data_IF_371429394095
#
_entry.id   IF_371429394095
#
_cell.length_a   1.000
_cell.length_b   1.000
_cell.length_c   1.000
_cell.angle_alpha   90.00
_cell.angle_beta   90.00
_cell.angle_gamma   90.00
#
_symmetry.space_group_name_H-M   'P 1'
#
loop_
_entity.id
_entity.type
_entity.pdbx_description
1 polymer ?
#
# COMPACT_ATOMS: atom_id res chain seq x y z
N UNK A 1 -11.60 -11.19 -22.73
CA UNK A 1 -12.84 -11.31 -22.76
C UNK A 1 -13.09 -12.26 -21.40
N UNK A 2 -13.30 -11.73 -20.51
CA UNK A 2 -13.71 -12.20 -18.78
C UNK A 2 -14.79 -13.42 -18.68
N UNK A 3 -14.91 -14.32 -18.94
CA UNK A 3 -16.26 -15.06 -18.73
C UNK A 3 -16.57 -14.82 -17.28
N UNK A 4 -18.02 -14.39 -17.12
CA UNK A 4 -18.72 -14.18 -16.64
C UNK A 4 -19.73 -15.41 -15.99
N UNK A 5 -18.56 -16.48 -14.86
CA UNK A 5 -19.46 -17.60 -14.44
C UNK A 5 -20.96 -17.24 -13.69
N UNK A 6 -22.01 -17.51 -13.92
CA UNK A 6 -23.55 -17.24 -13.74
C UNK A 6 -23.73 -17.62 -12.32
N UNK A 7 -23.01 -17.77 -11.35
CA UNK A 7 -22.90 -18.46 -10.18
C UNK A 7 -21.67 -17.80 -9.33
N UNK A 8 -21.64 -16.27 -9.14
CA UNK A 8 -21.36 -15.20 -8.55
C UNK A 8 -19.88 -15.86 -7.97
N UNK A 9 -19.14 -16.46 -8.26
CA UNK A 9 -17.60 -16.86 -7.86
C UNK A 9 -16.36 -16.42 -9.07
N UNK A 10 -15.93 -15.21 -8.52
CA UNK A 10 -15.21 -15.11 -9.74
C UNK A 10 -13.78 -15.88 -9.75
N UNK A 11 -13.20 -16.49 -10.71
CA UNK A 11 -12.13 -17.41 -10.97
C UNK A 11 -11.06 -16.37 -11.55
N UNK A 12 -10.48 -16.27 -10.65
CA UNK A 12 -9.14 -14.74 -11.24
C UNK A 12 -7.91 -15.77 -10.37
N UNK A 13 -7.00 -16.09 -12.02
CA UNK A 13 -6.16 -16.52 -11.71
C UNK A 13 -4.89 -16.20 -12.12
N UNK A 14 -3.18 -16.23 -11.61
CA UNK A 14 -2.85 -15.55 -11.40
C UNK A 14 -1.82 -15.51 -12.62
N UNK A 15 -1.22 -13.89 -13.35
CA UNK A 15 -0.64 -13.89 -14.77
C UNK A 15 0.28 -14.96 -14.79
N UNK A 16 -0.16 -15.48 -15.77
CA UNK A 16 1.17 -16.43 -15.94
C UNK A 16 2.50 -16.04 -16.24
N UNK A 17 3.42 -16.61 -16.29
CA UNK A 17 4.92 -16.01 -16.38
C UNK A 17 4.83 -15.65 -18.13
N UNK A 18 5.95 -14.86 -18.12
CA UNK A 18 6.15 -13.98 -19.09
C UNK A 18 4.86 -12.82 -19.84
N UNK A 19 3.47 -12.77 -19.02
CA UNK A 19 3.05 -11.30 -19.47
C UNK A 19 3.67 -10.59 -19.37
N UNK A 20 3.53 -9.93 -20.24
CA UNK A 20 3.72 -8.09 -20.28
C UNK A 20 3.45 -7.42 -19.39
N UNK A 21 4.33 -6.69 -18.33
CA UNK A 21 4.26 -5.84 -17.56
C UNK A 21 3.56 -4.37 -17.75
N UNK A 22 2.72 -3.29 -16.82
CA UNK A 22 2.51 -2.56 -17.06
C UNK A 22 2.98 -1.59 -17.87
N UNK A 23 4.64 -1.50 -17.59
CA UNK A 23 5.01 -0.14 -18.08
C UNK A 23 5.66 -1.03 -19.66
N UNK A 24 5.64 -2.27 -19.89
CA UNK A 24 6.23 -2.74 -21.30
C UNK A 24 5.07 -2.12 -22.05
N UNK A 25 3.52 -2.13 -21.89
CA UNK A 25 2.33 -2.09 -22.38
C UNK A 25 2.15 -0.51 -22.72
N UNK A 26 2.71 0.41 -21.72
CA UNK A 26 3.08 1.80 -22.06
C UNK A 26 3.67 2.10 -23.30
N UNK A 27 4.95 1.57 -23.04
CA UNK A 27 6.04 1.32 -23.85
C UNK A 27 5.16 0.91 -25.50
N UNK A 28 4.59 -0.28 -25.49
CA UNK A 28 4.03 -0.27 -26.99
C UNK A 28 3.37 0.73 -27.10
N UNK A 29 2.19 1.31 -26.48
CA UNK A 29 1.39 2.21 -26.98
C UNK A 29 2.19 3.24 -27.23
N UNK A 30 3.17 3.74 -26.64
CA UNK A 30 3.76 5.45 -26.81
C UNK A 30 4.35 5.16 -27.90
N UNK A 31 5.13 3.57 -28.49
CA UNK A 31 5.90 3.26 -29.57
C UNK A 31 5.15 3.20 -30.94
N UNK A 32 3.25 3.10 -30.82
CA UNK A 32 2.45 3.48 -31.37
C UNK A 32 1.76 4.89 -32.18
N UNK A 33 2.58 5.46 -31.16
CA UNK A 33 2.28 7.19 -31.34
C UNK A 33 1.37 7.50 -30.70
N UNK A 34 0.97 6.92 -29.35
CA UNK A 34 -0.34 7.73 -28.52
C UNK A 34 0.73 8.42 -27.78
N UNK A 35 0.34 9.84 -27.49
CA UNK A 35 0.90 10.59 -26.48
C UNK A 35 0.53 10.21 -24.94
N UNK A 36 1.14 10.22 -23.94
CA UNK A 36 1.38 10.13 -22.60
C UNK A 36 1.06 10.60 -21.92
N UNK A 37 0.12 11.11 -21.26
CA UNK A 37 -0.55 11.66 -19.96
C UNK A 37 -0.75 11.25 -18.72
N UNK A 38 -0.29 12.60 -17.76
CA UNK A 38 -0.56 11.96 -16.56
C UNK A 38 -2.04 12.41 -16.15
N UNK A 39 -2.53 11.81 -15.22
CA UNK A 39 -4.00 11.90 -14.46
C UNK A 39 -3.52 12.24 -12.90
N UNK A 40 -3.27 13.52 -12.48
CA UNK A 40 -2.63 13.76 -11.08
C UNK A 40 -1.39 14.28 -11.05
N UNK A 41 -1.12 15.13 -10.29
CA UNK A 41 0.90 15.91 -10.79
C UNK A 41 1.08 15.99 -8.97
N UNK A 42 0.57 14.58 -7.89
CA UNK A 42 1.01 15.17 -6.88
C UNK A 42 2.47 14.08 -6.56
N UNK A 43 3.03 13.80 -5.83
CA UNK A 43 3.96 12.85 -5.38
C UNK A 43 4.37 11.14 -6.23
N UNK A 44 3.17 10.79 -6.17
CA UNK A 44 2.67 9.64 -7.44
C UNK A 44 3.28 10.02 -9.07
N UNK A 45 2.67 11.25 -9.30
CA UNK A 45 3.12 11.79 -10.35
C UNK A 45 4.81 12.08 -11.10
N UNK A 46 4.95 12.19 -9.93
CA UNK A 46 6.67 12.73 -9.88
C UNK A 46 7.42 11.28 -9.61
N UNK A 47 7.07 10.32 -9.22
CA UNK A 47 7.48 8.49 -9.18
C UNK A 47 7.25 8.27 -10.70
N UNK A 48 6.20 8.29 -10.95
CA UNK A 48 5.45 7.41 -12.35
C UNK A 48 6.31 8.25 -13.74
N UNK A 49 6.52 9.64 -13.59
CA UNK A 49 7.61 10.66 -14.76
C UNK A 49 9.10 9.82 -14.32
N UNK A 50 9.53 9.67 -13.25
CA UNK A 50 10.76 9.40 -13.49
C UNK A 50 11.04 7.77 -14.03
N UNK A 51 9.73 6.98 -13.74
CA UNK A 51 10.07 5.41 -14.66
C UNK A 51 10.02 5.97 -15.80
N UNK A 52 8.93 6.67 -16.46
CA UNK A 52 9.05 6.75 -18.19
C UNK A 52 10.19 7.73 -18.67
N UNK A 53 10.54 8.31 -17.91
CA UNK A 53 11.98 9.01 -18.49
C UNK A 53 13.02 8.17 -18.23
N UNK A 54 13.83 7.18 -17.32
CA UNK A 54 14.67 6.26 -17.72
C UNK A 54 14.15 5.36 -18.67
N UNK A 55 12.84 4.93 -19.04
CA UNK A 55 12.42 4.66 -20.41
C UNK A 55 12.29 4.76 -21.56
N UNK A 56 12.89 6.56 -21.47
CA UNK A 56 13.27 7.36 -22.65
C UNK A 56 11.41 7.60 -23.26
N UNK A 57 10.15 7.59 -22.71
CA UNK A 57 9.01 7.96 -22.54
C UNK A 57 8.57 9.34 -22.42
N UNK A 58 8.18 10.12 -23.54
CA UNK A 58 7.29 11.45 -22.66
C UNK A 58 6.96 11.63 -22.78
N UNK A 59 6.53 12.68 -21.41
CA UNK A 59 5.00 12.70 -20.95
C UNK A 59 4.78 13.88 -22.10
N UNK A 60 3.52 14.43 -22.46
CA UNK A 60 3.00 14.84 -23.93
C UNK A 60 2.05 15.94 -22.63
N UNK A 61 1.46 15.76 -21.55
CA UNK A 61 1.13 16.64 -21.14
C UNK A 61 0.56 16.06 -19.63
N UNK A 62 -0.43 16.64 -18.67
CA UNK A 62 -0.93 16.41 -17.29
C UNK A 62 -2.86 17.22 -17.54
N UNK A 63 -3.68 16.25 -16.50
CA UNK A 63 -4.55 16.79 -15.91
C UNK A 63 -5.04 16.53 -14.68
N UNK A 64 -5.84 17.44 -14.01
CA UNK A 64 -6.66 16.91 -12.77
C UNK A 64 -7.99 17.08 -12.89
N UNK A 65 -8.50 16.12 -11.98
CA UNK A 65 -10.04 16.24 -11.63
C UNK A 65 -10.29 17.99 -11.32
N UNK A 66 -11.83 18.33 -11.92
CA UNK A 66 -12.22 19.43 -11.60
C UNK A 66 -11.88 20.18 -10.15
N UNK A 67 -11.47 21.04 -9.83
CA UNK A 67 -11.48 22.07 -8.63
C UNK A 67 -10.17 21.39 -7.71
N UNK A 68 -9.00 21.09 -8.92
CA UNK A 68 -7.89 20.81 -8.62
C UNK A 68 -7.24 21.62 -9.73
N UNK A 69 -7.99 21.78 -10.77
CA UNK A 69 -7.20 22.39 -12.03
C UNK A 69 -7.17 23.95 -11.38
N UNK A 70 -5.77 24.68 -11.04
CA UNK A 70 -5.54 25.68 -10.23
C UNK A 70 -3.79 26.63 -10.73
N UNK A 71 -4.33 27.22 -12.70
CA UNK A 71 -2.90 27.12 -12.97
C UNK A 71 -1.72 27.23 -12.84
N UNK A 72 -1.94 25.59 -12.56
CA UNK A 72 -0.54 25.45 -11.94
C UNK A 72 0.55 24.48 -13.17
N UNK A 73 1.65 24.44 -13.07
CA UNK A 73 2.55 23.66 -14.30
C UNK A 73 3.42 22.64 -13.00
N UNK A 74 2.68 21.31 -13.74
CA UNK A 74 4.18 19.96 -13.31
C UNK A 74 5.28 19.55 -14.79
N UNK A 75 6.08 19.82 -14.14
CA UNK A 75 7.59 19.77 -15.01
C UNK A 75 7.68 20.28 -16.29
N UNK A 76 6.96 21.63 -16.04
CA UNK A 76 7.01 22.21 -17.43
C UNK A 76 5.04 22.17 -18.25
N UNK A 77 4.71 21.72 -18.01
CA UNK A 77 3.88 21.27 -18.50
C UNK A 77 2.22 22.12 -17.78
N UNK A 78 1.35 22.86 -18.29
CA UNK A 78 0.30 23.35 -17.65
C UNK A 78 -0.96 22.03 -17.17
N UNK A 79 -1.10 22.06 -16.49
CA UNK A 79 -1.69 21.38 -15.66
C UNK A 79 -3.12 21.55 -16.14
N UNK A 80 -3.95 20.85 -17.17
CA UNK A 80 -5.17 20.96 -17.53
C UNK A 80 -6.40 20.29 -17.25
N UNK A 81 -7.64 20.28 -17.46
CA UNK A 81 -8.99 19.55 -17.20
C UNK A 81 -8.92 18.35 -18.13
N UNK A 82 -9.58 17.24 -18.02
CA UNK A 82 -9.82 16.24 -18.84
C UNK A 82 -10.08 16.43 -20.40
N UNK A 83 -11.13 17.91 -20.35
CA UNK A 83 -11.72 18.17 -21.95
C UNK A 83 -10.92 18.77 -22.06
N UNK A 84 -9.84 19.88 -22.00
CA UNK A 84 -8.82 20.35 -22.56
C UNK A 84 -7.66 19.22 -22.57
N UNK A 85 -7.50 18.23 -22.32
CA UNK A 85 -6.64 17.23 -22.99
C UNK A 85 -7.28 16.52 -23.88
N UNK A 86 -8.44 16.22 -24.03
CA UNK A 86 -9.43 15.21 -25.10
C UNK A 86 -9.05 16.26 -26.57
N UNK A 87 -9.39 17.77 -26.40
CA UNK A 87 -9.17 19.06 -27.03
C UNK A 87 -7.80 19.39 -27.47
N UNK A 88 -6.56 18.75 -27.09
CA UNK A 88 -5.28 18.73 -27.42
C UNK A 88 -5.00 17.17 -28.15
N UNK A 89 -5.31 16.67 -27.99
CA UNK A 89 -5.32 14.78 -28.34
C UNK A 89 -6.18 14.27 -29.07
N UNK A 90 -7.06 14.96 -29.87
CA UNK A 90 -8.03 14.41 -30.59
C UNK A 90 -8.07 12.94 -31.19
N UNK A 91 -6.82 12.58 -31.76
CA UNK A 91 -6.70 10.77 -31.78
C UNK A 91 -7.00 9.87 -30.63
N UNK A 92 -6.61 10.67 -29.35
CA UNK A 92 -6.84 9.79 -28.27
C UNK A 92 -4.94 9.53 -27.86
N UNK A 93 -5.23 9.13 -26.16
CA UNK A 93 -3.94 9.28 -25.53
C UNK A 93 -4.24 8.21 -24.41
N UNK A 94 -2.83 7.75 -24.06
CA UNK A 94 -2.66 6.95 -23.06
C UNK A 94 -2.98 7.92 -21.99
N UNK A 95 -3.90 7.69 -20.97
CA UNK A 95 -4.00 8.20 -19.26
C UNK A 95 -2.93 7.26 -18.44
N UNK A 96 -1.82 7.64 -17.69
CA UNK A 96 -1.97 7.30 -16.71
C UNK A 96 -2.04 7.79 -15.31
N UNK A 97 -3.14 6.85 -14.30
CA UNK A 97 -3.27 7.05 -13.22
C UNK A 97 -2.16 7.67 -11.90
N UNK A 98 -1.85 8.71 -11.76
CA UNK A 98 -0.60 9.50 -10.93
C UNK A 98 -1.04 9.52 -9.46
N UNK A 99 -1.97 9.16 -8.41
CA UNK A 99 -2.56 9.22 -7.59
C UNK A 99 -3.86 8.45 -6.93
N UNK A 100 -3.80 8.13 -5.89
CA UNK A 100 -4.87 7.00 -4.81
C UNK A 100 -5.71 7.92 -3.96
N UNK A 101 -7.07 6.83 -4.21
CA UNK A 101 -8.24 7.62 -3.65
C UNK A 101 -9.17 6.29 -3.04
N UNK A 102 -9.86 6.45 -2.14
CA UNK A 102 -10.73 5.78 -1.66
C UNK A 102 -12.56 6.63 -1.23
N UNK A 103 -12.07 7.58 -2.38
CA UNK A 103 -13.79 8.25 -2.63
C UNK A 103 -14.68 7.81 -3.73
N UNK A 104 -15.72 7.34 -3.05
CA UNK A 104 -16.74 6.99 -4.53
C UNK A 104 -16.73 8.06 -5.43
N UNK A 105 -16.76 9.24 -5.57
CA UNK A 105 -16.88 10.31 -6.33
C UNK A 105 -16.13 10.49 -7.00
N UNK A 106 -14.72 10.03 -6.70
CA UNK A 106 -13.30 10.62 -7.47
C UNK A 106 -13.29 9.08 -8.01
N UNK A 107 -13.42 7.61 -7.54
CA UNK A 107 -13.39 7.05 -8.15
C UNK A 107 -14.48 6.27 -9.82
N UNK A 108 -15.82 6.98 -9.41
CA UNK A 108 -16.51 7.57 -10.42
C UNK A 108 -15.56 8.58 -11.57
N UNK A 109 -14.92 9.46 -11.66
CA UNK A 109 -14.81 10.02 -12.05
C UNK A 109 -13.41 9.57 -12.98
N UNK A 110 -12.42 8.45 -12.54
CA UNK A 110 -11.74 8.22 -12.61
C UNK A 110 -12.38 6.71 -13.63
N UNK A 111 -13.16 6.40 -13.78
CA UNK A 111 -14.05 5.22 -14.37
C UNK A 111 -14.29 5.86 -15.83
N UNK A 112 -14.98 7.02 -15.67
CA UNK A 112 -15.29 7.81 -16.45
C UNK A 112 -14.24 8.01 -17.70
N UNK A 113 -12.78 8.44 -17.27
CA UNK A 113 -11.93 9.01 -17.75
C UNK A 113 -11.15 7.61 -18.24
N UNK A 114 -11.16 6.52 -17.79
CA UNK A 114 -10.80 5.15 -18.26
C UNK A 114 -11.65 4.60 -19.60
N UNK A 115 -12.82 4.89 -18.95
CA UNK A 115 -13.73 4.54 -20.26
C UNK A 115 -13.46 5.53 -21.84
N UNK A 116 -13.20 6.88 -21.41
CA UNK A 116 -12.89 7.54 -22.43
C UNK A 116 -11.49 8.42 -23.32
N UNK A 117 -10.61 7.30 -22.34
CA UNK A 117 -8.97 7.44 -22.84
C UNK A 117 -9.15 5.74 -23.70
N UNK A 118 -7.85 5.96 -24.94
CA UNK A 118 -7.93 5.10 -26.12
C UNK A 118 -7.03 3.99 -24.85
N UNK A 119 -5.96 4.49 -24.02
CA UNK A 119 -5.47 3.22 -23.16
C UNK A 119 -5.29 3.89 -21.94
N UNK A 120 -5.98 3.15 -20.81
CA UNK A 120 -6.02 3.94 -19.62
C UNK A 120 -5.02 2.52 -18.45
N UNK A 121 -3.65 3.68 -17.87
CA UNK A 121 -3.10 2.42 -17.01
C UNK A 121 -3.09 3.14 -15.60
N UNK A 122 -3.47 2.39 -14.60
CA UNK A 122 -2.76 2.48 -12.90
C UNK A 122 -1.59 1.78 -12.54
N UNK A 123 -0.39 1.90 -12.87
CA UNK A 123 0.61 1.30 -12.72
C UNK A 123 0.94 1.39 -10.84
N UNK A 124 1.48 0.18 -10.63
CA UNK A 124 1.98 -0.07 -9.41
C UNK A 124 3.04 0.57 -9.09
N UNK A 125 3.20 1.63 -8.17
CA UNK A 125 4.91 2.14 -7.18
C UNK A 125 4.48 1.91 -5.80
N UNK A 126 5.76 1.09 -5.44
CA UNK A 126 5.72 1.18 -4.15
C UNK A 126 5.89 2.41 -3.39
N UNK A 127 4.72 2.09 -1.96
CA UNK A 127 4.52 3.41 -1.33
C UNK A 127 5.87 4.11 -0.48
N UNK A 128 6.95 3.37 -0.05
CA UNK A 128 7.75 2.97 0.65
C UNK A 128 9.23 2.67 -0.03
N UNK A 129 10.24 3.13 -0.54
CA UNK A 129 11.46 3.02 -1.04
C UNK A 129 12.11 1.73 -0.50
N UNK A 130 13.13 1.00 -1.54
CA UNK A 130 13.61 0.32 -1.30
C UNK A 130 14.91 0.60 -0.17
N UNK A 131 16.12 -0.21 0.24
CA UNK A 131 16.88 0.20 1.00
C UNK A 131 18.07 1.05 0.26
N UNK A 132 18.01 0.96 -0.57
CA UNK A 132 18.76 1.99 -1.45
C UNK A 132 18.10 3.39 -1.95
N UNK A 133 16.90 3.57 -1.08
CA UNK A 133 15.82 4.78 -1.14
C UNK A 133 15.22 4.75 -2.21
N UNK A 134 15.40 4.08 -3.70
CA UNK A 134 14.67 4.01 -4.73
C UNK A 134 13.52 3.61 -4.92
N UNK A 135 12.59 4.07 -5.39
CA UNK A 135 11.17 3.43 -5.83
C UNK A 135 11.13 2.62 -6.94
N UNK A 136 11.65 1.97 -6.74
CA UNK A 136 11.88 0.79 -8.03
C UNK A 136 10.32 -0.21 -8.58
N UNK A 137 9.77 0.32 -9.72
CA UNK A 137 8.43 -0.16 -10.05
C UNK A 137 8.92 -2.28 -10.15
N UNK A 138 8.00 -2.91 -9.90
CA UNK A 138 8.07 -4.53 -9.90
C UNK A 138 7.80 -5.07 -11.69
N UNK A 139 8.31 -5.12 -12.03
CA UNK A 139 8.65 -5.45 -13.61
C UNK A 139 8.22 -6.81 -13.72
N UNK A 140 8.08 -7.13 -14.96
CA UNK A 140 7.60 -8.34 -15.60
C UNK A 140 8.83 -9.64 -15.27
N UNK A 141 9.96 -9.16 -15.07
CA UNK A 141 11.63 -10.39 -15.03
C UNK A 141 11.44 -9.82 -13.00
N UNK A 142 11.10 -9.19 -12.31
CA UNK A 142 10.89 -9.54 -11.34
C UNK A 142 9.68 -10.67 -10.73
N UNK A 143 8.67 -10.40 -11.42
CA UNK A 143 7.55 -11.20 -11.72
C UNK A 143 7.87 -12.46 -11.93
N UNK A 144 8.67 -13.13 -12.99
CA UNK A 144 9.04 -14.15 -13.77
C UNK A 144 10.07 -14.89 -12.23
N UNK A 145 10.99 -13.97 -12.18
CA UNK A 145 11.90 -14.50 -10.82
C UNK A 145 11.30 -15.07 -9.82
N UNK A 146 10.52 -14.29 -9.50
CA UNK A 146 9.74 -14.76 -8.05
C UNK A 146 7.93 -15.53 -8.32
N UNK A 147 7.64 -16.19 -9.01
CA UNK A 147 6.70 -16.59 -9.20
C UNK A 147 6.01 -17.55 -8.49
N UNK A 148 7.37 -18.93 -8.11
CA UNK A 148 7.45 -19.84 -7.60
C UNK A 148 6.81 -19.05 -5.83
N UNK A 149 7.32 -18.49 -5.68
CA UNK A 149 6.84 -17.70 -3.88
C UNK A 149 5.65 -16.76 -4.19
N UNK A 150 5.09 -16.28 -4.81
CA UNK A 150 3.83 -15.58 -5.06
C UNK A 150 2.93 -16.89 -5.59
N UNK A 151 3.00 -17.86 -6.37
CA UNK A 151 2.72 -19.06 -6.38
C UNK A 151 2.24 -19.38 -5.10
N UNK A 152 3.30 -19.75 -4.33
CA UNK A 152 3.00 -20.39 -2.99
C UNK A 152 1.94 -19.79 -2.12
N UNK A 153 2.11 -18.52 -2.14
CA UNK A 153 1.14 -17.69 -1.00
C UNK A 153 -0.19 -18.11 -1.42
N UNK A 154 -0.49 -17.85 -2.76
CA UNK A 154 -1.65 -18.39 -3.48
C UNK A 154 -2.17 -19.50 -3.00
N UNK A 155 -1.34 -20.57 -2.67
CA UNK A 155 -1.94 -21.79 -1.98
C UNK A 155 -1.91 -21.77 -0.50
N UNK A 156 -1.01 -21.15 0.12
CA UNK A 156 -1.30 -20.68 1.81
C UNK A 156 -2.56 -19.96 2.38
N UNK A 157 -3.10 -19.29 1.43
CA UNK A 157 -4.19 -18.34 1.11
C UNK A 157 -5.24 -19.46 2.16
N UNK A 158 -5.91 -19.27 2.81
CA UNK A 158 -6.95 -20.04 4.03
C UNK A 158 -8.57 -20.15 2.27
N UNK A 159 -8.80 -19.75 1.89
CA UNK A 159 -10.25 -19.37 1.40
C UNK A 159 -10.25 -18.97 0.08
N UNK A 160 -11.11 -19.08 -0.43
CA UNK A 160 -11.29 -18.91 -1.85
C UNK A 160 -11.34 -17.13 -2.31
N UNK A 161 -11.71 -16.48 -1.49
CA UNK A 161 -12.24 -14.93 -1.50
C UNK A 161 -10.67 -14.41 -1.61
N UNK A 162 -9.42 -14.62 -0.22
CA UNK A 162 -8.61 -14.54 -0.69
C UNK A 162 -7.42 -14.65 -1.62
N UNK A 163 -7.81 -15.68 -2.47
CA UNK A 163 -6.84 -16.52 -3.11
C UNK A 163 -7.43 -15.52 -4.90
N UNK A 164 -8.42 -15.31 -4.61
CA UNK A 164 -9.36 -14.44 -5.81
C UNK A 164 -8.72 -13.10 -5.93
N UNK A 165 -8.26 -12.14 -4.50
CA UNK A 165 -8.23 -11.32 -4.48
C UNK A 165 -6.61 -10.83 -4.70
N UNK A 166 -5.82 -12.03 -4.29
CA UNK A 166 -4.67 -12.07 -4.48
C UNK A 166 -4.20 -12.28 -5.37
N UNK A 167 -4.72 -13.04 -6.35
CA UNK A 167 -4.48 -13.48 -7.90
C UNK A 167 -5.24 -11.71 -8.66
N UNK A 168 -6.23 -11.06 -8.70
CA UNK A 168 -6.19 -10.10 -9.09
C UNK A 168 -5.73 -8.69 -8.81
N UNK A 169 -4.94 -8.90 -7.17
CA UNK A 169 -3.88 -7.85 -7.23
C UNK A 169 -2.76 -7.58 -7.98
N UNK A 170 -2.17 -9.31 -8.15
CA UNK A 170 -1.54 -9.65 -9.28
C UNK A 170 -1.63 -9.15 -10.14
N UNK A 171 -2.89 -9.52 -11.10
CA UNK A 171 -3.24 -8.84 -12.70
C UNK A 171 -3.38 -7.46 -12.71
N UNK A 172 -3.65 -6.76 -11.77
CA UNK A 172 -3.38 -5.56 -11.88
C UNK A 172 -2.14 -4.76 -11.82
N UNK A 173 -1.11 -5.17 -11.10
CA UNK A 173 0.21 -5.12 -10.48
C UNK A 173 0.65 -5.36 -11.89
N UNK A 174 0.62 -6.53 -12.58
CA UNK A 174 1.46 -6.77 -14.01
C UNK A 174 0.25 -5.88 -15.17
N UNK A 175 -0.72 -5.72 -15.66
CA UNK A 175 -1.63 -5.13 -16.59
C UNK A 175 -1.78 -3.65 -15.70
N UNK A 176 -2.31 -2.83 -15.01
CA UNK A 176 -2.27 -1.50 -14.64
C UNK A 176 -3.92 -1.33 -14.98
N UNK A 177 -4.55 -2.72 -15.43
CA UNK A 177 -5.61 -2.60 -15.42
C UNK A 177 -6.70 -2.67 -14.48
N UNK A 178 -7.32 -1.23 -14.19
CA UNK A 178 -8.37 -1.21 -12.68
C UNK A 178 -9.65 -1.67 -12.65
N UNK A 179 -10.23 -2.52 -13.70
CA UNK A 179 -11.49 -3.37 -13.65
C UNK A 179 -11.19 -4.80 -12.61
N UNK A 180 -9.66 -5.24 -12.44
CA UNK A 180 -9.13 -6.11 -11.27
C UNK A 180 -9.60 -5.66 -9.74
N UNK A 181 -9.63 -4.22 -9.98
CA UNK A 181 -9.05 -4.23 -7.92
C UNK A 181 -11.10 -3.48 -8.07
N UNK A 182 -11.64 -3.54 -9.46
CA UNK A 182 -13.00 -3.50 -8.80
C UNK A 182 -13.53 -4.53 -7.94
N UNK A 183 -13.66 -5.69 -8.41
CA UNK A 183 -13.88 -6.84 -8.01
C UNK A 183 -13.06 -7.45 -6.62
N UNK A 184 -11.73 -6.83 -6.47
CA UNK A 184 -11.27 -7.06 -5.26
C UNK A 184 -11.41 -6.76 -3.82
N UNK A 185 -12.24 -6.31 -3.48
CA UNK A 185 -12.80 -6.08 -2.18
C UNK A 185 -13.12 -7.34 -1.19
N UNK A 186 -12.57 -7.81 -0.52
CA UNK A 186 -12.42 -8.35 0.80
C UNK A 186 -12.53 -7.38 2.66
N UNK A 187 -13.89 -7.93 3.11
CA UNK A 187 -13.71 -7.49 4.63
C UNK A 187 -13.71 -9.28 5.09
N UNK A 188 -13.34 -8.56 6.46
CA UNK A 188 -12.51 -10.13 7.09
C UNK A 188 -13.88 -9.76 8.47
N UNK A 189 -13.84 -11.13 8.42
CA UNK A 189 -14.95 -11.11 10.30
C UNK A 189 -13.82 -11.49 11.39
N UNK A 190 -12.88 -11.00 11.67
CA UNK A 190 -12.40 -11.20 12.90
C UNK A 190 -12.81 -11.77 14.08
N UNK A 191 -12.50 -12.81 14.95
CA UNK A 191 -13.09 -12.63 15.91
C UNK A 191 -13.07 -11.78 17.17
N UNK A 192 -13.53 -10.38 16.86
CA UNK A 192 -13.43 -9.41 17.96
C UNK A 192 -13.49 -9.63 19.16
N UNK A 193 -14.83 -10.12 19.40
CA UNK A 193 -14.91 -10.22 21.44
C UNK A 193 -13.77 -11.29 21.90
N UNK A 194 -13.08 -12.20 21.27
CA UNK A 194 -11.62 -12.78 21.67
C UNK A 194 -10.68 -11.66 22.05
N UNK A 195 -10.60 -11.13 21.80
CA UNK A 195 -9.36 -9.98 21.92
C UNK A 195 -9.47 -8.91 23.01
N UNK A 196 -8.77 -9.14 23.96
CA UNK A 196 -8.29 -8.08 25.28
C UNK A 196 -7.24 -7.68 25.40
N UNK A 197 -6.30 -7.95 25.12
CA UNK A 197 -4.91 -7.16 25.23
C UNK A 197 -4.01 -6.99 23.45
N UNK A 198 -4.38 -5.73 23.17
CA UNK A 198 -3.91 -5.49 21.79
C UNK A 198 -2.81 -4.51 21.43
N UNK A 199 -1.85 -4.67 20.48
CA UNK A 199 -0.70 -3.78 20.37
C UNK A 199 -0.77 -3.53 18.55
N UNK A 200 -0.97 -2.13 18.49
CA UNK A 200 -1.19 -1.54 17.02
C UNK A 200 0.73 -0.58 16.66
N UNK A 201 0.48 -1.57 15.81
CA UNK A 201 2.26 -0.56 15.54
C UNK A 201 1.90 -0.14 14.33
N UNK A 202 2.49 1.28 14.23
CA UNK A 202 1.62 2.50 14.02
C UNK A 202 0.48 2.74 13.48
N UNK A 203 0.28 3.27 14.87
CA UNK A 203 -0.75 3.84 14.98
C UNK A 203 -1.41 5.29 14.28
N UNK A 204 -0.83 5.68 13.72
CA UNK A 204 -1.28 6.79 13.35
C UNK A 204 -1.68 7.95 14.19
N UNK A 205 -2.98 8.85 13.83
CA UNK A 205 -3.63 9.70 14.87
C UNK A 205 -4.65 8.52 15.71
N UNK A 206 -4.44 7.65 15.79
CA UNK A 206 -5.08 6.69 16.23
C UNK A 206 -6.89 6.30 15.64
N UNK A 207 -7.12 6.40 14.93
CA UNK A 207 -8.14 5.47 13.65
C UNK A 207 -8.26 4.48 13.96
N UNK A 208 -7.47 3.45 13.92
CA UNK A 208 -7.17 2.00 14.52
C UNK A 208 -7.31 1.71 15.79
N UNK A 209 -7.01 2.47 16.75
CA UNK A 209 -7.24 2.27 18.22
C UNK A 209 -8.84 2.81 18.55
N UNK A 210 -9.42 3.53 17.67
CA UNK A 210 -10.72 3.77 17.96
C UNK A 210 -12.09 2.71 17.46
N UNK A 211 -11.16 1.88 16.18
CA UNK A 211 -11.89 1.13 15.74
C UNK A 211 -12.17 -0.52 16.42
N UNK A 212 -10.60 -0.55 17.25
CA UNK A 212 -10.63 -1.59 18.20
C UNK A 212 -11.42 -1.17 19.03
N UNK A 213 -11.56 0.25 19.80
CA UNK A 213 -12.31 0.30 21.06
C UNK A 213 -13.67 0.30 20.98
N UNK A 214 -14.04 0.10 19.65
CA UNK A 214 -15.41 -0.10 18.83
C UNK A 214 -16.10 -1.42 18.69
N UNK A 215 -14.97 -2.16 18.06
CA UNK A 215 -15.46 -3.25 17.36
C UNK A 215 -14.57 -4.46 19.13
N UNK A 216 -13.84 -4.74 19.54
CA UNK A 216 -13.46 -5.45 20.48
C UNK A 216 -14.52 -5.03 21.86
N UNK A 217 -15.25 -5.79 22.12
CA UNK A 217 -16.64 -5.72 23.40
C UNK A 217 -15.63 -6.05 24.37
N UNK A 218 -14.73 -6.76 25.10
CA UNK A 218 -13.67 -7.45 25.88
C UNK A 218 -12.17 -7.05 26.32
N UNK A 219 -12.01 -5.68 25.04
CA UNK A 219 -10.97 -5.23 25.29
C UNK A 219 -10.30 -4.38 26.64
N UNK A 220 -9.41 -5.16 27.08
CA UNK A 220 -8.58 -4.07 28.77
C UNK A 220 -7.34 -3.15 28.19
N UNK A 221 -6.56 -3.48 27.44
CA UNK A 221 -5.57 -2.88 26.85
C UNK A 221 -5.01 -2.36 25.80
N UNK A 222 -4.80 -1.08 25.01
CA UNK A 222 -4.46 -1.06 23.92
C UNK A 222 -3.09 -0.31 24.00
N UNK A 223 -1.89 -1.07 22.88
CA UNK A 223 -0.52 -0.36 23.38
C UNK A 223 -0.17 0.34 21.81
N UNK A 224 -0.09 1.86 21.77
CA UNK A 224 -0.07 2.16 20.59
C UNK A 224 1.14 2.60 20.27
N UNK A 225 1.86 2.35 19.34
CA UNK A 225 2.95 2.62 18.69
C UNK A 225 2.80 3.42 17.49
N UNK A 226 3.68 4.56 17.49
CA UNK A 226 3.73 5.64 16.59
C UNK A 226 4.74 6.81 16.56
N UNK A 227 5.88 6.64 15.22
CA UNK A 227 6.77 7.47 15.56
C UNK A 227 6.45 9.05 14.79
N UNK A 228 6.08 9.47 13.96
CA UNK A 228 5.23 10.47 13.88
C UNK A 228 5.40 11.68 15.14
N UNK A 229 5.82 12.68 15.29
CA UNK A 229 5.40 13.20 16.46
C UNK A 229 4.40 14.13 16.31
N UNK A 230 3.92 14.74 14.90
CA UNK A 230 2.55 15.26 15.37
C UNK A 230 1.22 14.34 15.05
N UNK A 231 1.95 12.94 14.21
CA UNK A 231 0.31 12.10 14.81
C UNK A 231 0.84 11.04 15.96
N UNK A 232 1.49 11.06 16.70
CA UNK A 232 1.57 10.98 18.21
C UNK A 232 0.92 12.10 18.38
N UNK A 233 0.96 13.33 18.99
CA UNK A 233 0.42 14.19 19.60
C UNK A 233 -1.27 14.10 19.78
N UNK A 234 -1.65 13.47 18.48
CA UNK A 234 -3.11 13.56 18.37
C UNK A 234 -3.30 11.85 18.74
N UNK A 235 -2.68 11.30 18.92
CA UNK A 235 -3.05 9.75 19.48
C UNK A 235 -2.83 9.79 20.65
N UNK A 236 -1.72 10.14 21.38
CA UNK A 236 -1.44 11.10 22.69
C UNK A 236 -2.57 11.45 23.57
N UNK A 237 -3.51 12.56 22.41
CA UNK A 237 -5.14 13.18 23.41
C UNK A 237 -6.04 12.19 23.47
N UNK A 238 -6.29 11.02 22.72
CA UNK A 238 -7.04 10.14 22.62
C UNK A 238 -7.40 9.61 24.32
N UNK A 239 -8.67 9.29 24.34
CA UNK A 239 -9.20 9.42 25.28
C UNK A 239 -10.30 7.96 24.82
N UNK A 240 -10.06 6.56 25.42
CA UNK A 240 -10.61 5.16 25.43
C UNK A 240 -11.48 5.11 26.68
N UNK A 241 -12.37 5.46 26.93
CA UNK A 241 -13.16 5.04 28.09
C UNK A 241 -13.27 3.60 28.48
N UNK A 242 -12.52 3.07 29.83
CA UNK A 242 -12.54 1.41 30.49
C UNK A 242 -11.43 0.82 29.45
N UNK A 243 -10.70 1.20 28.42
CA UNK A 243 -9.28 0.71 27.91
C UNK A 243 -8.35 1.03 28.70
N UNK A 244 -7.02 0.23 29.36
CA UNK A 244 -6.27 1.07 29.55
C UNK A 244 -4.86 1.49 27.82
N UNK A 245 -5.71 2.45 27.67
CA UNK A 245 -4.73 3.00 26.72
C UNK A 245 -3.54 3.52 26.38
N UNK A 246 -1.94 3.11 25.97
CA UNK A 246 -0.67 3.37 26.18
C UNK A 246 0.19 4.08 24.87
N UNK A 247 -0.41 4.76 24.28
CA UNK A 247 0.41 5.61 23.24
C UNK A 247 1.87 5.91 23.67
N UNK A 248 2.62 5.37 23.23
CA UNK A 248 4.22 5.41 22.83
C UNK A 248 4.83 6.18 21.78
N UNK A 249 5.62 6.77 21.81
CA UNK A 249 6.55 7.74 20.58
C UNK A 249 7.51 7.03 20.54
N UNK A 250 7.00 5.99 19.68
CA UNK A 250 8.92 5.05 19.18
C UNK A 250 8.32 4.59 17.62
N UNK A 251 9.16 4.48 17.23
CA UNK A 251 9.21 3.55 15.92
C UNK A 251 9.04 1.87 16.16
N UNK A 252 8.32 1.16 15.93
CA UNK A 252 8.10 -0.38 15.83
C UNK A 252 9.67 -0.86 15.21
N UNK A 253 10.63 -1.89 16.17
CA UNK A 253 11.30 -2.30 15.43
C UNK A 253 11.61 -3.18 16.05
N UNK A 254 12.64 -4.12 15.40
CA UNK A 254 13.52 -5.11 16.03
C UNK A 254 14.37 -5.54 16.97
N UNK A 255 14.90 -4.08 17.71
CA UNK A 255 16.05 -3.95 18.61
C UNK A 255 15.73 -2.37 18.70
N UNK A 256 16.15 -1.74 20.15
CA UNK A 256 15.88 -0.48 20.29
C UNK A 256 17.21 0.10 19.94
N UNK A 257 16.96 1.31 19.14
CA UNK A 257 17.45 2.06 18.18
C UNK A 257 17.22 3.73 18.38
N UNK A 258 18.08 4.46 17.97
CA UNK A 258 17.40 5.94 17.26
C UNK A 258 17.30 5.65 15.79
N UNK A 259 16.14 6.10 15.09
CA UNK A 259 16.12 5.56 13.45
C UNK A 259 15.99 6.90 13.31
N UNK A 260 15.82 7.25 11.85
CA UNK A 260 15.80 8.43 10.95
C UNK A 260 14.57 8.07 10.56
N UNK A 261 13.07 9.24 10.60
CA UNK A 261 12.29 9.31 9.88
C UNK A 261 12.25 10.47 8.86
N UNK A 262 11.94 9.79 8.00
CA UNK A 262 11.82 10.03 6.40
C UNK A 262 10.64 10.55 5.84
N UNK A 263 10.10 11.91 5.27
CA UNK A 263 8.68 12.47 4.88
C UNK A 263 8.71 13.33 5.15
N UNK A 264 7.55 14.04 4.40
CA UNK A 264 6.56 15.07 4.53
C UNK A 264 5.85 15.53 6.00
N UNK A 265 5.44 14.52 6.21
CA UNK A 265 4.61 14.41 7.80
C UNK A 265 3.26 13.44 7.06
N UNK A 266 2.53 13.02 8.07
CA UNK A 266 1.58 12.20 7.24
C UNK A 266 1.79 10.52 7.07
N UNK A 267 0.70 10.13 6.46
CA UNK A 267 0.64 8.94 5.77
C UNK A 267 2.33 8.93 4.65
N UNK A 268 2.81 7.60 4.33
CA UNK A 268 4.52 8.01 3.48
C UNK A 268 5.23 8.46 4.02
N UNK A 269 5.27 8.75 5.57
CA UNK A 269 6.58 8.47 6.46
C UNK A 269 7.04 7.16 6.14
N UNK A 270 8.02 6.77 6.30
CA UNK A 270 9.21 6.03 6.94
C UNK A 270 10.38 6.22 7.37
N UNK A 271 10.89 5.03 8.26
CA UNK A 271 11.65 5.04 9.16
C UNK A 271 12.87 4.22 8.39
N UNK A 272 14.26 4.63 8.59
CA UNK A 272 15.24 3.95 8.02
C UNK A 272 16.59 3.64 9.21
N UNK A 273 16.76 3.21 9.43
CA UNK A 273 18.09 2.95 9.85
C UNK A 273 19.71 2.94 8.92
N UNK A 274 19.19 3.23 7.61
CA UNK A 274 20.76 3.99 6.69
C UNK A 274 20.88 5.41 6.77
N UNK A 275 22.10 5.67 6.27
CA UNK A 275 22.68 7.44 6.10
C UNK A 275 21.26 7.92 5.20
N UNK A 276 21.41 9.04 5.21
CA UNK A 276 20.54 9.51 4.57
C UNK A 276 21.30 9.93 2.67
N UNK A 277 20.27 9.83 1.78
CA UNK A 277 20.57 10.16 0.42
C UNK A 277 20.97 11.44 0.66
N UNK A 278 21.85 11.96 0.17
CA UNK A 278 22.05 13.19 -0.56
C UNK A 278 20.89 13.63 -1.39
N UNK A 279 20.35 14.90 -0.63
CA UNK A 279 19.53 14.97 -1.35
C UNK A 279 19.56 15.95 -3.15
N UNK A 280 18.79 15.75 -4.01
CA UNK A 280 18.68 16.27 -5.49
C UNK A 280 19.27 18.01 -5.43
N UNK A 281 20.21 18.30 -6.18
CA UNK A 281 20.39 20.11 -5.89
C UNK A 281 19.12 20.68 -5.63
N UNK A 282 18.56 20.42 -6.48
CA UNK A 282 16.81 21.50 -6.80
C UNK A 282 15.70 20.74 -5.96
N UNK A 283 15.99 20.47 -4.70
CA UNK A 283 14.73 20.18 -3.99
C UNK A 283 15.17 20.30 -2.25
N UNK A 284 14.12 21.02 -1.57
CA UNK A 284 14.33 20.83 -0.11
C UNK A 284 14.63 19.49 0.34
N UNK A 285 15.72 19.24 1.02
CA UNK A 285 15.99 18.01 1.59
C UNK A 285 14.65 17.64 2.55
N UNK A 286 14.33 16.21 2.48
CA UNK A 286 13.00 15.99 3.40
C UNK A 286 13.45 16.70 5.00
N UNK A 287 12.37 16.66 5.21
CA UNK A 287 12.50 17.21 7.07
C UNK A 287 12.92 15.72 7.35
N UNK A 288 14.29 15.60 8.27
CA UNK A 288 14.42 14.79 9.19
C UNK A 288 14.23 14.45 10.53
N UNK A 289 13.41 13.89 10.83
CA UNK A 289 13.05 13.71 12.59
C UNK A 289 14.11 12.65 13.22
N UNK A 290 14.78 12.51 14.50
CA UNK A 290 14.92 11.27 14.74
C UNK A 290 13.84 10.87 15.98
N UNK A 291 13.80 9.05 15.84
CA UNK A 291 12.56 8.74 16.99
C UNK A 291 13.49 7.34 17.06
N UNK A 292 13.00 7.00 18.76
CA UNK A 292 13.51 5.99 19.47
C UNK A 292 12.23 4.71 19.02
N UNK A 293 13.35 4.01 19.03
CA UNK A 293 12.71 2.30 18.01
C UNK A 293 12.69 1.73 19.44
N UNK A 294 11.40 0.83 19.32
CA UNK A 294 11.21 0.06 20.43
C UNK A 294 10.64 -1.25 20.41
N UNK A 295 11.22 -2.87 19.98
CA UNK A 295 10.55 -3.77 19.64
C UNK A 295 9.32 -4.13 20.86
N UNK A 296 8.33 -4.99 20.09
CA UNK A 296 6.95 -5.19 20.47
C UNK A 296 7.21 -5.69 22.02
N UNK A 297 7.91 -6.32 22.03
CA UNK A 297 8.56 -7.25 23.39
C UNK A 297 8.56 -6.93 24.12
N UNK A 298 9.10 -5.45 24.14
CA UNK A 298 9.72 -4.23 25.39
C UNK A 298 8.39 -3.52 25.56
N UNK A 299 7.80 -3.73 25.20
CA UNK A 299 6.59 -2.28 25.22
C UNK A 299 5.57 -3.34 25.80
N UNK A 300 4.97 -4.52 25.49
CA UNK A 300 4.01 -5.43 26.56
C UNK A 300 4.44 -6.88 26.87
N UNK A 301 4.19 -7.29 27.88
CA UNK A 301 4.41 -8.84 28.18
C UNK A 301 3.19 -9.59 27.61
N UNK A 302 2.30 -8.81 27.16
CA UNK A 302 1.42 -10.25 26.06
C UNK A 302 0.40 -9.61 25.72
N UNK A 303 0.01 -9.81 24.28
CA UNK A 303 -0.62 -10.00 23.38
C UNK A 303 -1.64 -10.73 22.71
N UNK A 304 -2.88 -10.63 22.31
CA UNK A 304 -4.12 -11.52 21.64
C UNK A 304 -4.00 -11.05 20.29
N UNK A 305 -3.60 -10.01 19.55
CA UNK A 305 -3.40 -9.27 18.37
C UNK A 305 -2.55 -8.16 18.59
N UNK A 306 -1.54 -8.41 17.57
CA UNK A 306 -1.13 -7.27 16.84
C UNK A 306 -1.42 -6.46 15.16
N UNK A 307 -1.22 -4.98 15.44
CA UNK A 307 -1.42 -5.01 13.85
C UNK A 307 -0.35 -4.45 13.71
N UNK A 308 0.42 -4.51 12.54
CA UNK A 308 1.13 -3.58 11.79
C UNK A 308 1.06 -3.09 10.79
N UNK A 309 0.97 -1.65 10.63
CA UNK A 309 1.26 -1.03 9.98
C UNK A 309 2.07 0.56 9.86
N UNK A 310 3.51 -0.20 9.24
CA UNK A 310 4.62 0.49 9.83
C UNK A 310 5.82 1.19 8.96
N UNK A 311 4.91 1.25 7.63
CA UNK A 311 5.23 2.27 6.59
C UNK A 311 6.79 1.33 5.69
N UNK A 312 7.12 0.14 5.32
CA UNK A 312 7.68 -0.94 4.77
C UNK A 312 8.53 -1.33 5.93
N UNK A 313 8.42 -1.08 7.31
CA UNK A 313 9.57 -1.78 8.55
C UNK A 313 8.45 -3.14 9.15
N UNK A 314 7.16 -3.48 8.15
CA UNK A 314 6.74 -4.68 8.81
C UNK A 314 7.79 -5.94 9.08
N UNK A 315 8.65 -6.06 8.57
CA UNK A 315 9.67 -7.13 8.61
C UNK A 315 10.09 -7.05 9.97
N UNK A 316 10.85 -5.77 10.05
CA UNK A 316 11.72 -5.43 10.96
C UNK A 316 11.05 -5.41 12.57
N UNK A 317 9.85 -4.85 12.30
CA UNK A 317 8.78 -4.80 13.48
C UNK A 317 7.86 -6.30 14.02
N UNK A 318 7.97 -7.35 12.78
CA UNK A 318 7.43 -8.52 12.82
C UNK A 318 8.83 -9.32 14.24
N UNK A 319 10.29 -9.02 13.60
CA UNK A 319 11.43 -9.51 14.14
C UNK A 319 11.59 -8.58 15.48
N UNK A 320 10.67 -7.77 15.59
CA UNK A 320 10.59 -7.12 16.99
C UNK A 320 9.81 -7.59 18.23
N UNK A 321 8.49 -8.82 17.78
CA UNK A 321 7.73 -9.09 18.30
C UNK A 321 7.98 -10.82 18.61
N UNK A 322 9.06 -11.13 19.11
CA UNK A 322 9.60 -12.79 18.44
C UNK A 322 8.89 -13.11 19.80
N UNK A 323 9.42 -12.72 21.10
CA UNK A 323 9.00 -13.34 22.07
C UNK A 323 7.23 -13.25 22.54
N UNK A 324 7.04 -12.38 21.85
CA UNK A 324 5.13 -12.23 21.87
C UNK A 324 4.50 -13.45 21.18
N UNK A 325 4.64 -13.59 19.90
CA UNK A 325 4.65 -14.38 18.89
C UNK A 325 4.90 -16.18 19.37
N UNK A 326 6.04 -16.23 20.22
CA UNK A 326 6.45 -17.71 20.64
C UNK A 326 5.61 -17.97 22.50
N UNK A 327 5.19 -17.34 22.52
CA UNK A 327 4.69 -16.86 24.47
C UNK A 327 3.05 -16.92 24.22
N UNK A 328 2.58 -16.26 23.66
CA UNK A 328 0.97 -15.69 22.87
C UNK A 328 0.69 -16.47 21.85
N UNK A 329 -0.31 -17.60 22.44
CA UNK A 329 -1.63 -17.89 20.68
C UNK A 329 -1.81 -16.45 20.47
N UNK A 330 -1.20 -15.20 20.15
CA UNK A 330 -1.98 -14.07 19.26
C UNK A 330 -2.30 -14.39 16.93
N UNK A 331 -3.23 -13.16 17.03
CA UNK A 331 -3.30 -13.73 15.88
C UNK A 331 -2.88 -12.22 15.20
N UNK A 332 -2.36 -12.07 13.91
CA UNK A 332 -1.84 -10.44 13.17
C UNK A 332 -2.72 -10.12 12.40
N UNK A 333 -2.71 -8.63 12.05
CA UNK A 333 -2.75 -8.01 10.98
C UNK A 333 -1.63 -7.20 10.33
N UNK A 334 -1.21 -7.18 9.19
CA UNK A 334 -0.86 -6.88 8.97
C UNK A 334 -0.52 -6.28 7.09
N UNK A 335 0.13 -5.29 6.99
CA UNK A 335 -0.17 -4.40 5.93
C UNK A 335 1.14 -4.94 5.18
N UNK A 336 0.45 -5.20 4.14
CA UNK A 336 1.35 -5.93 2.73
C UNK A 336 1.32 -4.99 1.52
N UNK A 337 1.60 -4.32 1.43
CA UNK A 337 1.55 -3.11 0.37
C UNK A 337 2.93 -2.05 -0.09
N UNK A 338 3.14 -2.05 1.31
CA UNK A 338 4.38 -0.68 1.35
C UNK A 338 5.16 -0.51 0.35
N UNK A 339 5.90 -2.07 0.22
CA UNK A 339 6.71 -2.66 -0.69
C UNK A 339 6.35 -3.29 -1.87
N UNK A 340 7.11 -3.65 -3.05
CA UNK A 340 6.68 -4.45 -3.29
C UNK A 340 6.54 -5.89 -3.56
N UNK A 341 7.95 -6.20 -2.92
CA UNK A 341 7.62 -7.89 -2.31
C UNK A 341 7.02 -8.28 -1.11
N UNK A 342 6.55 -7.07 -0.53
CA UNK A 342 5.90 -7.47 0.89
C UNK A 342 4.37 -8.26 0.69
N UNK A 343 3.70 -8.36 -0.57
CA UNK A 343 2.27 -8.75 -0.90
C UNK A 343 3.40 -10.38 -1.24
N UNK A 344 4.26 -11.04 -1.10
CA UNK A 344 5.02 -12.22 -1.20
C UNK A 344 5.38 -12.74 -0.16
N UNK A 345 6.75 -11.80 0.36
CA UNK A 345 7.46 -11.68 1.39
C UNK A 345 7.12 -11.93 2.71
N UNK A 346 6.19 -11.30 2.93
CA UNK A 346 5.44 -11.52 4.61
C UNK A 346 4.55 -12.62 4.68
N UNK A 347 3.82 -12.86 3.68
CA UNK A 347 3.04 -14.09 3.85
C UNK A 347 3.88 -15.12 4.19
N UNK A 348 4.49 -15.44 3.42
CA UNK A 348 5.69 -16.55 3.70
C UNK A 348 6.12 -16.43 4.67
N UNK A 349 6.96 -15.49 5.43
CA UNK A 349 7.26 -15.24 6.67
C UNK A 349 6.44 -15.30 7.54
N UNK A 350 5.18 -14.97 7.93
CA UNK A 350 4.08 -15.28 8.75
C UNK A 350 3.49 -16.58 8.62
N UNK A 351 3.50 -17.64 7.66
CA UNK A 351 3.32 -19.00 7.78
C UNK A 351 4.53 -19.64 8.16
N UNK A 352 6.35 -19.35 8.20
CA UNK A 352 7.04 -19.76 8.42
C UNK A 352 6.74 -19.50 10.15
N UNK A 353 6.23 -18.55 10.90
CA UNK A 353 6.51 -18.02 12.01
C UNK A 353 5.07 -18.49 12.91
N UNK A 354 4.24 -19.11 12.05
CA UNK A 354 2.47 -18.88 12.90
C UNK A 354 1.78 -19.82 11.77
N UNK A 355 2.37 -20.83 12.00
CA UNK A 355 2.29 -22.06 10.23
C UNK A 355 0.89 -22.91 10.49
N UNK A 356 0.14 -22.75 12.24
CA UNK A 356 -0.76 -22.90 12.45
C UNK A 356 -2.27 -22.04 12.32
N UNK A 357 -1.94 -20.78 11.81
CA UNK A 357 -2.85 -19.88 11.47
C UNK A 357 -3.37 -19.41 10.33
N UNK A 358 -4.32 -19.42 9.89
CA UNK A 358 -5.35 -19.34 9.06
C UNK A 358 -5.15 -17.94 7.88
N UNK A 359 -4.10 -17.61 7.10
CA UNK A 359 -4.13 -16.56 6.23
C UNK A 359 -5.12 -16.38 4.85
N UNK A 360 -5.45 -14.99 5.33
CA UNK A 360 -6.51 -13.96 4.82
C UNK A 360 -6.04 -12.63 4.45
N UNK A 361 -6.63 -12.61 2.88
CA UNK A 361 -6.33 -11.10 2.74
C UNK A 361 -7.67 -10.17 3.07
N UNK A 362 -7.43 -8.91 3.19
CA UNK A 362 -8.26 -7.57 3.40
C UNK A 362 -7.68 -6.66 2.32
N UNK A 363 -8.85 -6.50 2.12
CA UNK A 363 -8.62 -5.03 0.90
C UNK A 363 -10.41 -3.86 1.32
N UNK A 364 -10.11 -2.99 1.28
CA UNK A 364 -10.89 -2.59 0.93
C UNK A 364 -11.40 -1.66 0.14
N UNK A 365 -12.34 -0.92 -0.80
CA UNK A 365 -12.70 -0.87 -2.24
C UNK A 365 -11.37 0.30 -2.13
N UNK A 366 -10.45 0.40 -3.01
CA UNK A 366 -9.34 2.02 -3.70
C UNK A 366 -8.94 1.54 -4.75
N UNK A 367 -8.70 2.86 -5.22
CA UNK A 367 -7.78 2.79 -6.13
C UNK A 367 -6.47 3.73 -6.51
N UNK A 368 -5.21 3.19 -6.60
CA UNK A 368 -4.94 1.74 -7.17
C UNK A 368 -4.75 1.13 -5.62
N UNK A 369 -4.26 -0.26 -5.26
CA UNK A 369 -4.13 -0.95 -4.02
C UNK A 369 -3.51 -0.64 -2.74
N UNK A 370 -4.35 0.58 -2.25
CA UNK A 370 -3.87 0.50 -0.44
C UNK A 370 -4.58 -0.67 0.30
N UNK A 371 -4.34 -0.57 1.38
CA UNK A 371 -4.75 -1.12 2.62
C UNK A 371 -4.98 -2.55 2.36
N UNK A 372 -4.09 -3.21 1.75
CA UNK A 372 -4.46 -4.64 1.73
C UNK A 372 -3.74 -5.32 2.68
N UNK A 373 -3.87 -5.91 3.62
CA UNK A 373 -4.05 -6.63 4.83
C UNK A 373 -3.96 -7.50 4.91
N UNK A 374 -3.01 -8.34 5.54
CA UNK A 374 -2.97 -10.04 5.44
C UNK A 374 -3.53 -9.96 7.61
N UNK A 375 -4.54 -11.14 7.12
CA UNK A 375 -4.88 -11.27 8.49
C UNK A 375 -4.33 -12.79 8.47
N UNK A 376 -3.80 -12.82 10.04
CA UNK A 376 -3.45 -14.64 10.31
C UNK A 376 -4.11 -14.75 11.54
N UNK A 377 -5.48 -15.76 11.84
CA UNK A 377 -5.81 -16.10 12.62
C UNK A 377 -6.45 -17.34 12.73
N UNK A 378 -7.14 -18.05 13.49
CA UNK A 378 -7.44 -19.49 13.85
C UNK A 378 -8.81 -19.55 12.64
#
# INVERSE_FOLDING_TARGET
MTEFNAAGGYSCTLPPPGTPDVWERIEAAYREGFPVVLYGTGDGADRIAAVLEGRGIVISGCFASDGFVRNRSFRGHTVHSFDEIKAIFPDGFVTILAFATALPEVMDKIDTVAEESACFFAPHIPATPDNKGEYRPFTRGDYDREYSKIAEVSRLLWDERSRALYAAIWQWRMTGELCWLRQAVAETVMPWEKYRHIVDLGAYTGDTARFFAERCPNLISLTALEPDRRSYAKLSALELPGIDFRPIHAAAWDKRDTLTVLGRGGRGMYTSDMPLPEPPRDRLPPAVHYVDALPADEAVDTADLIKLDVEGAEMRALSGAKRLISDCRLDLLMSVYHRSEDLFMLPLRVHEILPEKRLRLLRPLCYPDWDVVLAAAE
#
